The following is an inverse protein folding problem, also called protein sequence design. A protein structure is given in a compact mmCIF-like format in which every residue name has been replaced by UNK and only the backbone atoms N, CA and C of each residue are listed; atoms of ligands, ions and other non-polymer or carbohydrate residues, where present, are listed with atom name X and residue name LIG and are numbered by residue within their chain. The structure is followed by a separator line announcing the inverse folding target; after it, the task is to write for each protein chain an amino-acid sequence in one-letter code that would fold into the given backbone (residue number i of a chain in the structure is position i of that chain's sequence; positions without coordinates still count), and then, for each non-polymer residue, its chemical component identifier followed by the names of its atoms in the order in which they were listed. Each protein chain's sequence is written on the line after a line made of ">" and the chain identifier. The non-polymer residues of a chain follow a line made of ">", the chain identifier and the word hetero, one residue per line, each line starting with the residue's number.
data_IF_610818141774
#
_entry.id   IF_610818141774
#
_cell.length_a   1.000
_cell.length_b   1.000
_cell.length_c   1.000
_cell.angle_alpha   90.00
_cell.angle_beta   90.00
_cell.angle_gamma   90.00
#
_symmetry.space_group_name_H-M   'P 1'
#
loop_
_entity.id
_entity.type
_entity.pdbx_description
1 polymer ?
#
# COMPACT_ATOMS: atom_id res chain seq x y z
N UNK A 1 7.42 1.97 -24.43
CA UNK A 1 6.11 2.03 -24.76
C UNK A 1 5.38 0.61 -24.01
N UNK A 2 4.31 0.46 -23.54
CA UNK A 2 3.65 -0.34 -23.02
C UNK A 2 2.54 -0.54 -23.83
N UNK A 3 2.03 -1.94 -24.16
CA UNK A 3 1.63 -1.59 -25.50
C UNK A 3 -0.31 -1.61 -24.81
N UNK A 4 -1.07 -1.64 -26.03
CA UNK A 4 -2.98 -1.95 -25.25
C UNK A 4 -3.19 -3.17 -24.80
N UNK A 5 -2.76 -3.79 -25.10
CA UNK A 5 -3.00 -5.88 -24.72
C UNK A 5 -2.44 -5.88 -23.09
N UNK A 6 -0.98 -5.05 -23.03
CA UNK A 6 -0.29 -5.12 -22.04
C UNK A 6 -1.18 -4.58 -20.52
N UNK A 7 -1.93 -3.33 -21.28
CA UNK A 7 -2.50 -2.50 -20.35
C UNK A 7 -3.58 -3.31 -19.85
N UNK A 8 -4.52 -3.57 -20.77
CA UNK A 8 -5.87 -4.40 -20.20
C UNK A 8 -5.28 -5.48 -19.76
N UNK A 9 -4.71 -6.24 -19.92
CA UNK A 9 -4.13 -7.47 -18.72
C UNK A 9 -3.85 -7.05 -17.63
N UNK A 10 -3.25 -5.98 -17.46
CA UNK A 10 -3.18 -5.78 -16.43
C UNK A 10 -4.26 -4.64 -15.59
N UNK A 11 -4.92 -4.14 -16.39
CA UNK A 11 -6.41 -3.85 -15.71
C UNK A 11 -7.30 -4.63 -15.41
N UNK A 12 -7.07 -5.76 -16.09
CA UNK A 12 -8.06 -6.87 -15.41
C UNK A 12 -7.52 -7.35 -14.40
N UNK A 13 -6.27 -7.60 -14.49
CA UNK A 13 -5.66 -8.27 -13.05
C UNK A 13 -5.56 -7.51 -11.75
N UNK A 14 -5.71 -6.17 -12.07
CA UNK A 14 -5.71 -4.92 -10.65
C UNK A 14 -7.47 -5.40 -10.35
N UNK A 15 -8.10 -5.29 -11.49
CA UNK A 15 -9.70 -5.06 -10.47
C UNK A 15 -10.37 -7.02 -10.23
N UNK A 16 -9.33 -7.70 -10.58
CA UNK A 16 -9.68 -8.95 -9.65
C UNK A 16 -8.88 -9.67 -8.76
N UNK A 17 -7.60 -8.93 -8.71
CA UNK A 17 -6.57 -9.35 -7.43
C UNK A 17 -6.52 -8.13 -6.57
N UNK A 18 -6.52 -6.75 -6.47
CA UNK A 18 -6.16 -5.71 -5.96
C UNK A 18 -7.52 -5.18 -5.47
N UNK A 19 -6.62 -4.30 -4.02
CA UNK A 19 -8.05 -3.40 -3.42
C UNK A 19 -7.32 -2.37 -3.10
N UNK A 20 -7.66 -0.98 -3.15
CA UNK A 20 -7.32 0.21 -2.32
C UNK A 20 -8.20 0.42 -1.13
N UNK A 21 -7.28 0.20 0.12
CA UNK A 21 -7.69 1.02 1.30
C UNK A 21 -7.43 2.29 1.17
N UNK A 22 -8.07 3.06 1.70
CA UNK A 22 -7.99 4.56 1.72
C UNK A 22 -7.84 4.87 3.22
N UNK A 23 -6.95 5.87 3.71
CA UNK A 23 -7.33 6.11 4.99
C UNK A 23 -6.34 7.67 5.18
N UNK A 24 -7.32 8.45 6.07
CA UNK A 24 -7.15 9.70 6.23
C UNK A 24 -6.13 10.11 7.23
N UNK A 25 -5.14 10.90 7.35
CA UNK A 25 -3.54 11.08 8.09
C UNK A 25 -3.86 12.27 8.51
N UNK A 26 -3.97 12.93 9.59
CA UNK A 26 -3.95 14.50 9.46
C UNK A 26 -2.52 14.92 9.81
N UNK A 27 -2.23 15.91 9.19
CA UNK A 27 -1.03 16.70 8.63
C UNK A 27 -0.58 16.77 10.22
N UNK A 28 -1.15 17.18 11.42
CA UNK A 28 -0.65 17.76 12.74
C UNK A 28 -0.49 16.77 13.50
N UNK A 29 -1.52 15.79 13.46
CA UNK A 29 -1.45 14.83 14.97
C UNK A 29 -0.78 13.58 14.33
N UNK A 30 -0.33 13.43 13.17
CA UNK A 30 -0.28 12.36 12.51
C UNK A 30 1.34 12.28 11.92
N UNK A 31 1.86 13.60 12.05
CA UNK A 31 2.93 13.71 11.09
C UNK A 31 4.22 12.96 11.18
N UNK A 32 4.10 12.35 12.45
CA UNK A 32 5.41 11.53 12.45
C UNK A 32 5.17 9.82 11.60
N UNK A 33 3.92 9.37 11.55
CA UNK A 33 3.52 8.71 10.63
C UNK A 33 3.69 8.73 9.19
N UNK A 34 3.36 10.48 8.94
CA UNK A 34 3.86 10.37 7.67
C UNK A 34 4.96 10.16 7.28
N UNK A 35 6.10 11.33 7.96
CA UNK A 35 7.44 11.38 8.11
C UNK A 35 8.10 10.19 7.81
N UNK A 36 7.41 8.82 8.83
CA UNK A 36 7.93 7.50 8.42
C UNK A 36 7.53 7.22 7.31
N UNK A 37 6.15 6.71 6.72
CA UNK A 37 6.17 6.60 5.31
C UNK A 37 6.78 7.45 4.50
N UNK A 38 7.70 8.63 4.18
CA UNK A 38 8.05 9.10 3.63
C UNK A 38 9.08 8.59 2.96
N UNK A 39 10.01 9.03 4.89
CA UNK A 39 11.33 7.73 4.34
C UNK A 39 11.54 6.60 4.00
N UNK A 40 10.28 5.72 4.34
CA UNK A 40 10.67 4.05 3.43
C UNK A 40 9.77 4.21 1.90
N UNK A 41 11.19 3.65 1.03
CA UNK A 41 11.20 3.70 -0.59
C UNK A 41 10.05 2.90 -0.98
N UNK A 42 9.07 2.00 -0.10
CA UNK A 42 7.95 1.02 -0.51
C UNK A 42 7.14 1.06 0.54
N UNK A 43 6.10 2.36 0.57
CA UNK A 43 4.88 2.59 1.63
C UNK A 43 3.61 1.18 1.78
N UNK A 44 3.61 0.83 0.95
CA UNK A 44 2.82 -0.34 0.74
C UNK A 44 3.50 -1.49 1.29
N UNK A 45 4.78 -1.91 0.77
CA UNK A 45 5.47 -2.77 1.44
C UNK A 45 5.48 -3.01 2.99
N UNK A 46 6.27 -1.69 3.42
CA UNK A 46 5.86 -1.17 4.80
C UNK A 46 4.83 -1.71 5.61
N UNK A 47 3.73 -1.02 5.41
CA UNK A 47 2.46 -1.55 5.86
C UNK A 47 2.29 -2.98 5.77
N UNK A 48 2.20 -3.61 5.15
CA UNK A 48 2.06 -5.01 4.48
C UNK A 48 2.80 -5.92 5.69
N UNK A 49 4.22 -5.22 5.69
CA UNK A 49 4.83 -6.22 6.68
C UNK A 49 4.76 -6.13 8.41
N UNK A 50 4.61 -4.38 8.88
CA UNK A 50 3.83 -4.60 9.68
C UNK A 50 2.74 -5.08 10.31
N UNK A 51 1.59 -4.70 9.42
CA UNK A 51 0.49 -5.88 9.56
C UNK A 51 0.60 -7.47 9.72
N UNK A 52 1.28 -8.13 8.87
CA UNK A 52 1.41 -9.46 8.98
C UNK A 52 2.09 -9.95 10.40
N UNK A 53 3.50 -8.68 10.63
CA UNK A 53 3.91 -9.10 11.91
C UNK A 53 3.02 -9.01 13.29
N UNK A 54 1.91 -7.93 13.12
CA UNK A 54 0.49 -7.83 14.04
C UNK A 54 -0.33 -9.21 14.30
N UNK A 55 -0.06 -9.79 13.01
CA UNK A 55 -0.95 -10.90 13.35
C UNK A 55 -0.25 -12.05 13.39
N UNK A 56 0.80 -12.35 13.40
CA UNK A 56 2.05 -13.43 13.88
C UNK A 56 1.88 -13.01 15.13
N UNK A 57 2.14 -11.93 16.14
CA UNK A 57 2.32 -11.74 17.34
C UNK A 57 1.05 -11.98 18.04
N UNK A 58 -0.07 -11.82 17.73
CA UNK A 58 -1.70 -11.85 18.10
C UNK A 58 -2.28 -13.02 17.98
N UNK A 59 -1.67 -14.12 17.31
CA UNK A 59 -1.86 -15.92 16.86
C UNK A 59 -1.64 -16.76 18.42
#
# INVERSE_FOLDING_TARGET
>A
MVSEAQSKAQVKYDKANTTQIRMKLNLKTDADILEKLESVGNKQGYIKALIRADIAANK
#
